data_IF_178733324894
#
_entry.id   IF_178733324894
#
_cell.length_a   1.000
_cell.length_b   1.000
_cell.length_c   1.000
_cell.angle_alpha   90.00
_cell.angle_beta   90.00
_cell.angle_gamma   90.00
#
_symmetry.space_group_name_H-M   'P 1'
#
loop_
_entity.id
_entity.type
_entity.pdbx_description
1 polymer ?
#
# COMPACT_ATOMS: atom_id res chain seq x y z
N UNK A 1 -2.80 -21.10 -5.70
CA UNK A 1 -1.48 -20.22 -6.27
C UNK A 1 -1.76 -19.07 -6.15
N UNK A 2 -0.35 -18.51 -5.65
CA UNK A 2 -0.10 -17.29 -4.83
C UNK A 2 -0.72 -16.13 -5.65
N UNK A 3 -0.77 -15.47 -5.70
CA UNK A 3 -1.09 -13.77 -6.24
C UNK A 3 -0.33 -12.77 -5.82
N UNK A 4 1.29 -13.11 -6.08
CA UNK A 4 1.47 -11.87 -5.85
C UNK A 4 1.21 -10.42 -5.73
N UNK A 5 0.87 -9.92 -4.85
CA UNK A 5 0.51 -8.47 -4.88
C UNK A 5 1.51 -7.12 -4.87
N UNK A 6 2.73 -7.75 -4.07
CA UNK A 6 4.09 -6.71 -3.77
C UNK A 6 5.16 -7.79 -3.45
N UNK A 7 6.25 -6.99 -3.61
CA UNK A 7 7.68 -8.21 -3.47
C UNK A 7 8.00 -8.45 -4.95
N UNK A 8 8.91 -9.21 -4.72
CA UNK A 8 10.12 -9.47 -6.27
C UNK A 8 8.81 -11.35 -6.33
N UNK A 9 9.21 -10.93 -8.03
CA UNK A 9 8.86 -12.38 -8.46
C UNK A 9 10.00 -13.01 -9.47
N UNK A 10 10.13 -14.37 -8.91
CA UNK A 10 11.65 -14.90 -9.69
C UNK A 10 10.98 -15.98 -10.54
N UNK A 11 11.40 -15.87 -11.99
CA UNK A 11 10.90 -16.51 -13.32
C UNK A 11 12.50 -17.07 -13.07
N UNK A 12 12.39 -18.39 -13.40
CA UNK A 12 13.72 -19.26 -13.88
C UNK A 12 12.87 -20.12 -15.28
N UNK A 13 14.00 -20.06 -16.04
CA UNK A 13 13.74 -19.76 -17.57
C UNK A 13 15.30 -20.57 -18.23
N UNK A 14 14.73 -22.19 -18.04
CA UNK A 14 16.09 -22.89 -18.50
C UNK A 14 15.94 -23.49 -19.97
N UNK A 15 17.37 -23.17 -20.52
CA UNK A 15 17.45 -23.15 -22.17
C UNK A 15 18.57 -24.23 -22.09
N UNK A 16 18.35 -25.15 -22.91
CA UNK A 16 19.43 -26.07 -23.41
C UNK A 16 20.17 -25.50 -24.71
N UNK A 17 21.79 -26.05 -24.69
CA UNK A 17 22.06 -25.62 -25.67
C UNK A 17 21.98 -26.40 -27.21
N UNK A 18 22.08 -25.96 -28.07
CA UNK A 18 22.70 -24.55 -28.71
C UNK A 18 22.21 -23.26 -28.32
N UNK A 19 22.81 -22.57 -27.82
CA UNK A 19 22.16 -21.15 -27.40
C UNK A 19 22.45 -20.01 -28.59
N UNK A 20 23.14 -20.28 -29.93
CA UNK A 20 23.34 -19.75 -31.08
C UNK A 20 23.29 -20.81 -32.46
N UNK A 21 22.60 -19.62 -33.27
CA UNK A 21 22.06 -19.89 -34.66
C UNK A 21 21.66 -18.81 -35.59
N UNK A 22 21.33 -19.05 -36.91
CA UNK A 22 20.79 -18.18 -37.44
C UNK A 22 19.18 -18.91 -36.89
N UNK A 23 18.10 -17.57 -36.80
CA UNK A 23 16.81 -18.02 -37.03
C UNK A 23 16.31 -18.37 -38.13
N UNK A 24 15.40 -20.04 -37.91
CA UNK A 24 15.04 -20.37 -38.83
C UNK A 24 13.10 -20.18 -38.11
N UNK A 25 12.21 -21.26 -38.74
CA UNK A 25 10.89 -21.09 -39.03
C UNK A 25 10.49 -22.11 -37.56
N UNK A 26 11.12 -22.50 -36.90
CA UNK A 26 10.85 -23.52 -35.83
C UNK A 26 10.58 -22.83 -34.86
N UNK A 27 9.36 -23.39 -34.52
CA UNK A 27 7.94 -22.46 -33.20
C UNK A 27 7.18 -21.31 -33.96
N UNK A 28 7.59 -20.63 -35.04
CA UNK A 28 6.93 -20.16 -35.66
C UNK A 28 5.08 -20.37 -35.63
N UNK A 29 5.12 -21.53 -36.39
CA UNK A 29 3.50 -22.28 -36.38
C UNK A 29 2.93 -22.16 -34.47
N UNK A 30 3.79 -22.61 -33.57
CA UNK A 30 3.49 -22.57 -32.06
C UNK A 30 3.23 -21.47 -31.55
N UNK A 31 3.87 -19.87 -32.05
CA UNK A 31 3.85 -18.58 -31.41
C UNK A 31 2.67 -18.14 -32.47
N UNK A 32 2.78 -18.59 -33.39
CA UNK A 32 0.87 -17.83 -33.72
C UNK A 32 -0.27 -18.27 -33.79
N UNK A 33 -0.24 -19.23 -32.80
CA UNK A 33 -1.22 -19.98 -32.11
C UNK A 33 -1.93 -19.08 -31.03
N UNK A 34 -1.43 -17.84 -30.35
CA UNK A 34 -1.61 -17.02 -30.08
C UNK A 34 -2.74 -15.95 -30.61
N UNK A 35 -2.31 -15.77 -31.97
CA UNK A 35 -2.91 -14.96 -32.94
C UNK A 35 -2.83 -13.52 -32.70
N UNK A 36 -3.97 -12.61 -33.08
CA UNK A 36 -3.88 -11.49 -32.95
C UNK A 36 -3.68 -10.85 -31.12
N UNK A 37 -3.68 -11.51 -30.34
CA UNK A 37 -2.88 -11.75 -29.17
C UNK A 37 -1.78 -10.36 -29.17
N UNK A 38 -0.83 -11.04 -30.16
CA UNK A 38 0.83 -10.41 -30.58
C UNK A 38 0.54 -8.67 -30.70
N UNK A 39 -0.86 -8.20 -31.32
CA UNK A 39 -1.38 -7.13 -31.23
C UNK A 39 -1.82 -6.50 -30.55
N UNK A 40 -2.22 -7.11 -29.15
CA UNK A 40 -3.03 -6.89 -28.04
C UNK A 40 -2.14 -6.01 -27.08
N UNK A 41 -2.98 -5.15 -26.67
CA UNK A 41 -2.25 -4.30 -25.43
C UNK A 41 -2.93 -5.11 -24.17
N UNK A 42 -3.57 -5.88 -24.11
CA UNK A 42 -3.60 -6.68 -23.01
C UNK A 42 -3.62 -7.88 -22.87
N UNK A 43 -3.13 -8.44 -21.61
CA UNK A 43 -2.44 -9.84 -20.96
C UNK A 43 -3.14 -11.20 -21.63
N UNK A 44 -2.77 -12.00 -22.15
CA UNK A 44 -3.48 -13.26 -22.58
C UNK A 44 -4.52 -13.80 -21.59
N UNK A 45 -4.22 -13.86 -20.54
CA UNK A 45 -4.96 -14.26 -19.21
C UNK A 45 -4.71 -13.14 -18.11
N UNK A 46 -5.94 -12.33 -17.72
CA UNK A 46 -6.75 -11.37 -16.91
C UNK A 46 -7.11 -12.27 -15.54
N UNK A 47 -6.40 -12.62 -14.65
CA UNK A 47 -6.55 -13.07 -13.69
C UNK A 47 -6.66 -11.68 -12.46
N UNK A 48 -7.77 -11.50 -11.90
CA UNK A 48 -8.33 -10.22 -10.92
C UNK A 48 -8.12 -10.42 -9.67
N UNK A 49 -7.59 -10.58 -8.62
CA UNK A 49 -7.40 -11.05 -7.51
C UNK A 49 -7.80 -9.70 -6.14
N UNK A 50 -8.93 -9.58 -6.26
CA UNK A 50 -9.26 -8.81 -4.94
C UNK A 50 -9.01 -8.92 -3.58
N UNK A 51 -8.99 -8.40 -2.71
CA UNK A 51 -8.68 -8.69 -1.51
C UNK A 51 -8.73 -7.30 -0.82
N UNK A 52 -9.96 -6.97 -0.29
CA UNK A 52 -9.85 -5.43 0.12
C UNK A 52 -10.68 -6.07 1.59
N UNK A 53 -10.39 -5.60 2.64
CA UNK A 53 -11.01 -5.54 3.77
C UNK A 53 -12.40 -4.68 3.42
N UNK A 54 -13.34 -5.66 3.84
CA UNK A 54 -14.50 -5.30 4.32
C UNK A 54 -14.85 -3.58 5.25
N UNK A 55 -15.79 -3.11 4.37
CA UNK A 55 -15.76 -1.80 5.53
C UNK A 55 -16.16 -1.68 6.87
N UNK A 56 -15.24 -0.91 7.77
CA UNK A 56 -16.04 -1.43 9.26
C UNK A 56 -17.20 -1.18 9.54
N UNK A 57 -18.36 -1.23 9.82
CA UNK A 57 -19.63 -1.03 9.59
C UNK A 57 -19.95 0.24 11.23
N UNK A 58 -19.61 -0.47 12.49
CA UNK A 58 -19.49 0.45 13.66
C UNK A 58 -17.91 1.98 13.32
N UNK A 59 -17.84 2.26 12.27
CA UNK A 59 -16.83 3.55 11.88
C UNK A 59 -17.80 4.77 12.71
N UNK A 60 -19.04 4.57 12.44
CA UNK A 60 -19.85 5.56 12.74
C UNK A 60 -19.81 5.93 14.40
N UNK A 61 -19.84 4.92 14.94
CA UNK A 61 -19.25 4.97 16.55
C UNK A 61 -18.12 5.31 16.98
N UNK A 62 -17.32 4.26 16.53
CA UNK A 62 -15.54 4.83 16.80
C UNK A 62 -15.05 6.26 16.43
N UNK A 63 -15.65 7.15 15.53
CA UNK A 63 -15.01 8.26 14.76
C UNK A 63 -15.87 9.58 15.99
N UNK A 64 -16.59 8.83 16.47
CA UNK A 64 -16.85 10.28 17.62
C UNK A 64 -16.49 9.85 19.46
N UNK A 65 -15.59 8.50 19.02
CA UNK A 65 -14.85 8.81 20.33
C UNK A 65 -13.45 9.56 20.46
N UNK A 66 -12.80 9.49 21.37
CA UNK A 66 -11.56 9.95 21.59
C UNK A 66 -10.57 8.98 20.88
N UNK A 67 -10.08 9.60 19.87
CA UNK A 67 -8.83 8.78 18.80
C UNK A 67 -7.86 9.62 18.62
N UNK A 68 -6.50 8.89 18.35
CA UNK A 68 -5.51 9.28 17.60
C UNK A 68 -5.71 8.86 16.47
N UNK A 69 -4.67 9.43 15.37
CA UNK A 69 -4.34 8.85 14.02
C UNK A 69 -2.67 9.01 14.05
N UNK A 70 -2.08 7.67 13.81
CA UNK A 70 -0.70 7.58 13.66
C UNK A 70 -0.61 7.74 12.20
N UNK A 71 0.09 8.42 11.48
CA UNK A 71 0.37 8.04 10.20
C UNK A 71 1.35 7.77 9.64
N UNK A 72 1.95 6.27 9.03
CA UNK A 72 3.41 5.89 8.74
C UNK A 72 3.70 6.15 7.16
N UNK A 73 4.45 5.17 6.48
CA UNK A 73 4.98 5.75 5.12
C UNK A 73 4.05 5.70 3.98
N UNK A 74 3.41 6.50 3.40
CA UNK A 74 2.27 6.53 2.18
C UNK A 74 2.54 7.91 1.12
N UNK A 75 1.88 7.96 0.55
CA UNK A 75 2.22 9.56 -0.76
C UNK A 75 2.00 10.03 -0.58
N UNK A 76 2.65 11.61 -0.72
CA UNK A 76 2.47 12.68 -0.71
C UNK A 76 0.91 13.10 -1.05
N UNK A 77 0.42 12.36 -1.87
CA UNK A 77 -1.38 12.69 -1.87
C UNK A 77 -1.99 11.90 -0.97
N UNK A 78 -1.63 10.99 0.00
CA UNK A 78 -2.32 10.15 1.05
C UNK A 78 -2.22 11.04 2.20
N UNK A 79 -1.02 11.71 2.25
CA UNK A 79 -0.34 12.20 3.50
C UNK A 79 -1.23 13.78 3.96
N UNK A 80 -1.53 14.58 2.71
CA UNK A 80 -2.44 15.06 2.89
C UNK A 80 -4.05 14.84 2.94
N UNK A 81 -4.60 14.17 2.85
CA UNK A 81 -5.88 13.72 2.96
C UNK A 81 -5.90 13.00 4.37
N UNK A 82 -4.73 12.21 4.86
CA UNK A 82 -4.67 12.11 6.37
C UNK A 82 -4.82 13.24 7.25
N UNK A 83 -4.19 14.65 7.26
CA UNK A 83 -4.19 15.65 7.61
C UNK A 83 -5.38 15.97 7.92
N UNK A 84 -6.03 16.23 6.51
CA UNK A 84 -7.39 17.12 6.72
C UNK A 84 -8.24 15.81 7.50
N UNK A 85 -8.19 14.37 7.08
CA UNK A 85 -9.56 13.51 8.28
C UNK A 85 -9.20 13.47 9.09
N UNK A 86 -8.00 13.69 9.63
CA UNK A 86 -7.27 13.58 11.24
C UNK A 86 -7.78 15.07 11.71
N UNK A 87 -7.78 16.11 11.05
CA UNK A 87 -8.52 17.86 11.53
C UNK A 87 -9.47 17.43 11.20
N UNK A 88 -10.40 17.25 10.71
CA UNK A 88 -12.12 16.72 10.57
C UNK A 88 -12.41 15.99 11.87
N UNK A 89 -12.02 14.86 12.18
CA UNK A 89 -12.34 14.41 13.24
C UNK A 89 -12.25 15.06 14.88
N UNK A 90 -11.04 15.95 14.74
CA UNK A 90 -10.26 16.85 15.61
C UNK A 90 -9.78 15.86 16.95
N UNK A 91 -8.71 14.53 16.04
CA UNK A 91 -8.08 14.02 16.58
C UNK A 91 -6.34 14.20 16.16
N UNK A 92 -5.24 14.25 17.45
CA UNK A 92 -4.07 14.53 17.01
C UNK A 92 -3.59 13.42 16.03
N UNK A 93 -3.04 13.90 15.61
CA UNK A 93 -2.20 13.54 14.29
C UNK A 93 -0.18 12.83 14.28
N UNK A 94 -0.01 12.14 14.94
CA UNK A 94 1.15 11.83 14.69
C UNK A 94 1.78 11.14 13.65
N UNK A 95 2.37 12.33 12.81
CA UNK A 95 2.68 11.51 11.86
C UNK A 95 4.50 11.37 11.38
N UNK A 96 5.25 10.14 11.04
CA UNK A 96 6.20 9.85 10.69
C UNK A 96 6.79 10.92 9.56
N UNK A 97 7.91 10.99 9.55
CA UNK A 97 8.79 11.60 8.68
C UNK A 97 8.63 11.19 7.09
N UNK A 98 8.09 9.90 7.19
CA UNK A 98 7.65 9.44 5.82
C UNK A 98 6.45 9.40 5.45
N UNK A 99 5.52 10.24 6.03
CA UNK A 99 4.08 10.31 6.16
C UNK A 99 3.35 11.21 5.31
N UNK A 100 4.28 12.68 5.21
CA UNK A 100 4.19 13.89 4.23
C UNK A 100 2.67 14.33 4.45
N UNK A 101 2.58 14.26 6.55
CA UNK A 101 1.50 14.59 6.18
C UNK A 101 1.70 16.43 7.13
N UNK A 102 2.62 16.79 6.42
CA UNK A 102 2.87 18.18 7.05
C UNK A 102 3.47 18.35 8.40
N UNK A 103 3.08 17.16 9.43
CA UNK A 103 3.64 16.95 10.88
C UNK A 103 2.86 17.97 11.50
N UNK A 104 1.53 18.18 11.66
CA UNK A 104 1.30 19.35 12.79
C UNK A 104 1.30 19.58 14.02
N UNK A 105 1.76 17.84 14.71
CA UNK A 105 2.54 18.30 15.69
C UNK A 105 3.99 17.57 15.55
N UNK A 106 4.57 18.83 15.00
CA UNK A 106 5.78 18.27 15.05
C UNK A 106 6.68 17.36 16.28
N UNK A 107 8.21 17.02 15.87
CA UNK A 107 8.83 16.85 16.77
C UNK A 107 8.41 15.53 18.23
N UNK A 108 7.49 14.66 17.41
CA UNK A 108 6.75 13.53 18.38
C UNK A 108 8.20 12.89 19.12
N UNK A 109 9.30 13.00 18.91
CA UNK A 109 9.90 11.79 19.39
C UNK A 109 10.62 12.72 20.99
N UNK A 110 10.45 13.80 20.76
CA UNK A 110 11.09 14.86 21.57
C UNK A 110 9.51 15.01 23.02
N UNK A 111 8.12 15.26 22.65
CA UNK A 111 7.44 15.69 23.41
C UNK A 111 6.37 14.22 23.88
N UNK A 112 6.84 13.20 23.13
CA UNK A 112 6.09 11.61 23.45
C UNK A 112 6.76 11.07 25.18
N UNK A 113 8.40 12.04 24.52
CA UNK A 113 9.01 11.57 26.01
C UNK A 113 8.36 12.64 27.33
N UNK A 114 7.52 13.44 27.29
CA UNK A 114 6.50 14.38 28.84
C UNK A 114 5.74 13.02 28.99
N UNK A 115 5.42 12.91 30.25
CA UNK A 115 4.19 12.46 31.02
C UNK A 115 3.49 13.38 30.68
N UNK A 116 3.13 14.57 30.44
CA UNK A 116 2.01 15.10 30.17
C UNK A 116 1.22 14.93 28.81
N UNK A 117 2.14 14.88 27.93
CA UNK A 117 1.92 14.41 26.60
C UNK A 117 0.93 12.66 26.85
N UNK A 118 2.14 11.67 27.40
CA UNK A 118 1.29 10.39 27.92
C UNK A 118 0.14 10.08 28.98
N UNK A 119 0.54 10.93 29.77
CA UNK A 119 -1.52 11.16 30.08
C UNK A 119 -2.16 11.75 29.43
N UNK A 120 -2.41 12.30 28.51
CA UNK A 120 -3.45 13.18 27.68
C UNK A 120 -4.03 11.64 26.70
N UNK A 121 -2.60 11.15 25.93
CA UNK A 121 -3.20 10.15 25.28
C UNK A 121 -3.93 9.05 25.70
N UNK A 122 -3.46 8.61 27.24
CA UNK A 122 -3.65 7.64 27.94
C UNK A 122 -5.43 7.64 27.69
N UNK A 123 -6.11 8.80 27.92
CA UNK A 123 -7.46 9.01 27.56
C UNK A 123 -7.75 8.09 25.88
N UNK A 124 -7.20 8.20 25.09
CA UNK A 124 -7.65 7.82 23.88
C UNK A 124 -8.28 6.27 24.06
N UNK A 125 -9.56 6.37 23.16
CA UNK A 125 -10.53 5.07 22.85
C UNK A 125 -10.12 4.29 22.07
N UNK A 126 -9.59 4.61 21.00
CA UNK A 126 -9.23 3.94 19.95
C UNK A 126 -8.01 4.44 19.27
N UNK A 127 -7.19 3.91 18.31
CA UNK A 127 -5.81 4.51 17.49
C UNK A 127 -6.04 4.13 16.18
N UNK A 128 -6.00 4.88 15.13
CA UNK A 128 -6.06 4.57 14.22
C UNK A 128 -4.66 4.65 13.45
N UNK A 129 -4.18 3.36 12.47
CA UNK A 129 -2.69 3.65 11.98
C UNK A 129 -3.13 3.37 10.74
N UNK A 130 -2.48 4.39 9.38
CA UNK A 130 -2.74 4.83 8.34
C UNK A 130 -1.21 3.95 7.85
N UNK A 131 -1.12 2.92 6.93
CA UNK A 131 0.35 2.34 6.67
C UNK A 131 1.44 2.08 8.05
N UNK A 132 2.19 1.26 7.23
CA UNK A 132 2.79 0.50 8.13
C UNK A 132 4.36 1.88 8.46
N UNK A 133 4.47 2.06 10.02
CA UNK A 133 5.54 2.42 10.38
C UNK A 133 6.65 2.40 9.55
#
# INVERSE_FOLDING_TARGET
METLRSGALHINCPFAEPLYGEMDDTGLAWQQQLGDWWESEKPWLREQTHLESAKQRDWFFWRQKRGVVIAGRMSAAEGRQVAEWAHTLGWPLIGDVLSQTGQPLPCADLWLGNAKAVTELAQAQIVVQLAQA
#
